data_IF_562961292944
#
_entry.id   IF_562961292944
#
_cell.length_a   1.000
_cell.length_b   1.000
_cell.length_c   1.000
_cell.angle_alpha   90.00
_cell.angle_beta   90.00
_cell.angle_gamma   90.00
#
_symmetry.space_group_name_H-M   'P 1'
#
loop_
_entity.id
_entity.type
_entity.pdbx_description
1 polymer ?
#
# COMPACT_ATOMS: atom_id res chain seq x y z
N UNK A 1 36.71 -7.23 -0.40
CA UNK A 1 36.17 -8.08 -0.27
C UNK A 1 34.55 -7.66 -1.04
N UNK A 2 34.30 -8.41 -1.94
CA UNK A 2 33.11 -8.34 -2.54
C UNK A 2 31.64 -9.00 -1.53
N UNK A 3 30.89 -7.98 -1.29
CA UNK A 3 29.72 -8.55 -0.14
C UNK A 3 28.96 -9.63 -0.65
N UNK A 4 29.18 -10.50 -0.46
CA UNK A 4 28.29 -12.04 -1.03
C UNK A 4 26.96 -11.55 -0.91
N UNK A 5 26.29 -11.30 -1.86
CA UNK A 5 24.73 -11.48 -2.22
C UNK A 5 24.10 -12.27 -1.09
N UNK A 6 22.91 -12.35 -0.44
CA UNK A 6 22.44 -13.04 0.25
C UNK A 6 21.25 -14.17 -0.19
N UNK A 7 20.72 -13.25 -1.46
CA UNK A 7 19.34 -14.01 -2.00
C UNK A 7 19.30 -13.07 -3.02
N UNK A 8 18.00 -12.70 -3.66
CA UNK A 8 17.50 -12.40 -5.32
C UNK A 8 16.98 -10.39 -4.35
N UNK A 9 17.35 -9.65 -5.46
CA UNK A 9 17.07 -7.93 -5.11
C UNK A 9 15.61 -8.15 -5.30
N UNK A 10 14.79 -7.49 -4.25
CA UNK A 10 13.37 -7.41 -4.25
C UNK A 10 12.95 -5.98 -4.73
N UNK A 11 11.51 -5.87 -5.80
CA UNK A 11 11.66 -4.50 -6.09
C UNK A 11 10.10 -4.08 -5.81
N UNK A 12 9.71 -2.70 -5.25
CA UNK A 12 8.26 -2.36 -5.32
C UNK A 12 8.64 -0.82 -5.41
N UNK A 13 6.94 -0.77 -6.49
CA UNK A 13 6.75 0.49 -6.83
C UNK A 13 5.95 1.25 -5.49
N UNK A 14 6.61 2.69 -5.32
CA UNK A 14 6.15 3.61 -4.68
C UNK A 14 5.70 4.63 -4.92
N UNK A 15 5.21 5.85 -5.21
CA UNK A 15 4.40 7.32 -5.10
C UNK A 15 4.95 8.28 -3.70
N UNK A 16 5.19 9.18 -4.36
CA UNK A 16 5.62 10.72 -3.97
C UNK A 16 4.63 11.85 -4.07
N UNK A 17 3.88 12.49 -3.41
CA UNK A 17 3.69 13.75 -4.13
C UNK A 17 4.40 14.56 -3.57
N UNK A 18 4.61 15.35 -4.98
CA UNK A 18 5.68 16.44 -5.06
C UNK A 18 4.24 17.94 -5.81
N UNK A 19 5.01 19.14 -5.23
CA UNK A 19 4.00 20.15 -6.13
C UNK A 19 4.29 19.92 -7.61
N UNK A 20 4.86 19.16 -8.40
CA UNK A 20 5.23 19.22 -9.68
C UNK A 20 4.09 17.87 -10.25
N UNK A 21 3.52 17.16 -9.37
CA UNK A 21 2.79 16.05 -9.60
C UNK A 21 3.06 14.56 -8.76
N UNK A 22 2.86 13.43 -9.35
CA UNK A 22 3.17 12.23 -8.81
C UNK A 22 4.39 11.74 -8.99
N UNK A 23 5.41 11.77 -8.07
CA UNK A 23 6.71 11.03 -8.29
C UNK A 23 6.80 9.57 -8.45
N UNK A 24 6.94 8.45 -9.02
CA UNK A 24 6.78 7.28 -9.15
C UNK A 24 8.77 6.29 -9.02
N UNK A 25 8.82 6.27 -8.16
CA UNK A 25 9.99 5.20 -8.10
C UNK A 25 10.14 3.69 -7.63
N UNK A 26 10.40 3.14 -8.46
CA UNK A 26 11.05 1.79 -8.30
C UNK A 26 11.91 1.72 -7.14
N UNK A 27 11.68 1.41 -5.76
CA UNK A 27 12.15 0.97 -4.57
C UNK A 27 13.17 -0.20 -4.66
N UNK A 28 14.72 -0.14 -4.79
CA UNK A 28 15.07 -1.66 -4.73
C UNK A 28 15.28 -2.24 -2.66
N UNK A 29 15.11 -3.37 -2.92
CA UNK A 29 15.13 -3.63 -1.52
C UNK A 29 16.26 -4.87 -1.53
N UNK A 30 16.86 -5.14 -0.69
CA UNK A 30 17.70 -6.72 -0.86
C UNK A 30 17.98 -7.37 0.19
N UNK A 31 18.07 -8.48 0.41
CA UNK A 31 18.12 -9.46 1.53
C UNK A 31 19.25 -9.42 2.65
N UNK A 32 18.58 -9.18 3.72
CA UNK A 32 19.21 -9.04 5.22
C UNK A 32 19.31 -10.11 6.01
N UNK A 33 18.59 -11.33 5.53
CA UNK A 33 18.59 -12.68 6.34
C UNK A 33 17.34 -13.29 5.47
N UNK A 34 17.47 -14.83 6.22
CA UNK A 34 16.80 -15.70 5.53
C UNK A 34 15.82 -16.98 6.48
N UNK A 35 14.80 -17.00 5.96
CA UNK A 35 14.76 -18.65 6.84
C UNK A 35 14.03 -19.32 5.39
N UNK A 36 13.73 -20.59 5.48
CA UNK A 36 13.48 -21.23 4.85
C UNK A 36 12.28 -20.94 4.28
N UNK A 37 10.82 -20.26 4.45
CA UNK A 37 9.22 -19.56 4.01
C UNK A 37 10.09 -18.15 3.72
N UNK A 38 10.85 -17.29 3.94
CA UNK A 38 10.97 -16.04 4.14
C UNK A 38 12.09 -15.13 3.96
N UNK A 39 12.22 -14.39 3.42
CA UNK A 39 13.19 -13.16 3.01
C UNK A 39 13.04 -12.56 4.21
N UNK A 40 13.95 -11.66 4.70
CA UNK A 40 13.89 -10.36 5.44
C UNK A 40 14.80 -9.54 4.31
N UNK A 41 13.96 -8.28 3.83
CA UNK A 41 15.11 -7.40 2.64
C UNK A 41 14.23 -5.90 3.70
N UNK A 42 15.48 -5.08 3.00
CA UNK A 42 15.41 -3.51 3.56
C UNK A 42 15.78 -2.81 2.42
N UNK A 43 15.49 -1.39 2.45
CA UNK A 43 15.50 -1.03 1.51
C UNK A 43 17.73 -0.68 0.74
N UNK A 44 17.39 -0.54 -0.49
CA UNK A 44 18.86 -0.29 -0.32
C UNK A 44 19.87 0.79 0.00
N UNK A 45 18.81 2.06 0.01
CA UNK A 45 19.62 3.22 1.09
C UNK A 45 19.83 2.93 2.36
N UNK A 46 18.57 2.38 3.20
CA UNK A 46 19.33 1.94 4.16
C UNK A 46 20.01 1.25 4.85
N UNK A 47 20.35 0.04 3.67
CA UNK A 47 21.35 -1.11 3.61
C UNK A 47 22.71 -0.32 3.59
N UNK A 48 22.74 0.94 2.58
CA UNK A 48 24.19 1.36 2.46
C UNK A 48 24.70 2.98 3.61
N UNK A 49 22.91 3.49 4.23
CA UNK A 49 23.46 4.50 5.23
C UNK A 49 23.68 4.05 6.39
N UNK A 50 23.05 2.77 6.95
CA UNK A 50 23.23 2.38 8.50
C UNK A 50 24.63 1.51 8.34
N UNK A 51 25.76 2.09 9.35
CA UNK A 51 26.94 1.56 9.68
C UNK A 51 27.08 1.51 11.27
N UNK A 52 28.79 0.84 11.20
CA UNK A 52 29.02 0.98 12.78
C UNK A 52 28.12 -0.19 13.88
N UNK A 53 28.77 -0.12 14.80
CA UNK A 53 28.35 -1.24 15.41
C UNK A 53 27.25 -1.48 16.28
N UNK A 54 26.27 -0.27 15.71
CA UNK A 54 24.50 -0.04 16.00
C UNK A 54 23.86 -0.81 14.56
N UNK A 55 24.66 -1.17 13.30
CA UNK A 55 24.11 -1.32 11.92
C UNK A 55 22.79 -2.27 12.15
N UNK A 56 23.48 -3.34 13.04
CA UNK A 56 21.95 -4.72 13.03
C UNK A 56 21.14 -4.55 13.59
N UNK A 57 20.76 -3.76 14.55
CA UNK A 57 19.76 -3.11 15.29
C UNK A 57 19.03 -1.94 14.20
N UNK A 58 19.47 -1.61 13.47
CA UNK A 58 18.77 -0.39 12.79
C UNK A 58 18.38 -1.11 11.69
N UNK A 59 19.13 -2.30 10.85
CA UNK A 59 18.60 -3.33 9.75
C UNK A 59 17.53 -3.63 9.87
N UNK A 60 17.75 -4.73 11.75
CA UNK A 60 16.73 -5.50 12.10
C UNK A 60 15.12 -4.30 12.41
N UNK A 61 15.36 -3.14 12.71
CA UNK A 61 14.17 -2.24 12.69
C UNK A 61 13.17 -2.25 11.42
N UNK A 62 14.06 -1.42 10.55
CA UNK A 62 13.57 -1.39 8.95
C UNK A 62 13.56 -2.41 8.01
N UNK A 63 13.60 -3.52 8.69
CA UNK A 63 13.37 -5.01 7.85
C UNK A 63 11.91 -5.23 7.46
N UNK A 64 11.54 -5.42 6.49
CA UNK A 64 10.26 -6.16 6.22
C UNK A 64 10.48 -7.75 5.61
N UNK A 65 9.42 -8.53 5.64
CA UNK A 65 9.11 -9.94 5.16
C UNK A 65 8.08 -9.94 4.36
N UNK A 66 9.21 -11.22 3.50
CA UNK A 66 8.43 -11.37 2.11
C UNK A 66 8.86 -12.85 1.83
N UNK A 67 7.56 -13.29 2.06
CA UNK A 67 7.12 -14.81 1.61
C UNK A 67 7.78 -15.17 -0.01
N UNK A 68 8.84 -16.51 0.35
CA UNK A 68 9.28 -17.06 -0.78
C UNK A 68 8.29 -17.76 -1.50
N UNK A 69 7.46 -18.62 -1.35
CA UNK A 69 6.26 -18.88 -1.32
C UNK A 69 4.87 -17.98 -1.75
N UNK A 70 4.38 -17.58 -2.90
CA UNK A 70 3.26 -16.78 -2.61
C UNK A 70 2.85 -16.84 -4.37
N UNK A 71 3.40 -17.94 -4.97
CA UNK A 71 3.47 -17.53 -6.33
C UNK A 71 3.06 -16.61 -7.06
N UNK A 72 2.96 -16.37 -8.54
CA UNK A 72 2.75 -15.41 -9.27
C UNK A 72 2.34 -14.25 -8.81
N UNK A 73 0.74 -14.56 -8.11
CA UNK A 73 -0.54 -13.82 -7.74
C UNK A 73 -0.66 -13.41 -6.34
N UNK A 74 0.38 -14.26 -5.65
CA UNK A 74 0.44 -13.69 -4.63
C UNK A 74 0.52 -12.41 -3.74
N UNK A 75 -0.22 -11.68 -2.84
CA UNK A 75 0.31 -10.63 -2.85
C UNK A 75 1.20 -10.37 -1.54
N UNK A 76 2.05 -10.09 -2.06
CA UNK A 76 3.52 -9.73 -1.46
C UNK A 76 4.10 -8.12 -1.08
N UNK A 77 4.85 -7.76 -0.57
CA UNK A 77 5.65 -6.44 -0.22
C UNK A 77 6.75 -5.84 -0.82
N UNK A 78 7.11 -6.93 -1.83
CA UNK A 78 8.03 -6.85 -2.68
C UNK A 78 8.21 -8.05 -3.80
N UNK A 79 8.55 -7.59 -5.10
CA UNK A 79 8.77 -8.80 -5.55
C UNK A 79 10.12 -8.41 -6.34
N UNK A 80 10.41 -10.10 -6.98
CA UNK A 80 12.00 -10.02 -7.31
C UNK A 80 11.81 -9.99 -9.01
N UNK A 81 11.07 -9.73 -9.70
CA UNK A 81 10.74 -9.18 -10.74
C UNK A 81 9.84 -8.01 -10.75
N UNK A 82 10.42 -6.77 -11.58
CA UNK A 82 10.13 -5.59 -11.59
C UNK A 82 8.60 -5.46 -12.10
N UNK A 83 8.56 -6.39 -13.48
CA UNK A 83 7.49 -6.25 -13.77
C UNK A 83 5.99 -7.16 -13.32
N UNK A 84 5.77 -8.04 -12.10
CA UNK A 84 5.70 -8.13 -11.07
C UNK A 84 4.92 -6.83 -10.13
N UNK A 85 6.22 -6.17 -9.61
CA UNK A 85 6.13 -5.26 -8.97
C UNK A 85 4.97 -4.04 -9.11
N UNK A 86 5.43 -3.56 -10.87
CA UNK A 86 4.72 -2.73 -11.36
C UNK A 86 3.23 -3.21 -11.22
N UNK A 87 2.82 -4.49 -11.78
CA UNK A 87 1.43 -5.07 -11.28
C UNK A 87 0.63 -4.55 -10.61
N UNK A 88 2.12 -5.63 -9.25
CA UNK A 88 1.36 -4.95 -7.93
C UNK A 88 0.99 -3.94 -7.55
N UNK A 89 1.75 -2.84 -8.39
CA UNK A 89 1.31 -1.16 -7.81
C UNK A 89 -0.05 -0.71 -8.32
N UNK A 90 -0.01 -1.27 -9.50
CA UNK A 90 -1.47 -0.66 -10.72
C UNK A 90 -2.45 -1.31 -9.62
N UNK A 91 -2.43 -2.61 -8.94
CA UNK A 91 -3.55 -3.34 -8.27
C UNK A 91 -3.70 -2.58 -7.14
N UNK A 92 -2.97 -2.22 -6.65
CA UNK A 92 -2.52 -1.31 -5.40
C UNK A 92 -3.94 0.20 -5.58
N UNK A 93 -2.78 0.55 -7.11
CA UNK A 93 -4.00 2.04 -7.41
C UNK A 93 -5.24 1.71 -7.67
N UNK A 94 -5.71 0.82 -8.43
CA UNK A 94 -7.23 0.43 -8.66
C UNK A 94 -7.80 0.43 -7.65
N UNK A 95 -7.38 -0.64 -6.29
CA UNK A 95 -7.78 -0.30 -5.19
C UNK A 95 -7.61 0.90 -4.23
N UNK A 96 -7.19 2.02 -4.15
CA UNK A 96 -7.16 3.29 -3.60
C UNK A 96 -8.17 3.82 -4.48
N UNK A 97 -8.48 3.81 -5.48
CA UNK A 97 -9.29 4.30 -6.15
C UNK A 97 -10.79 4.27 -6.01
N UNK A 98 -10.59 2.68 -6.00
CA UNK A 98 -12.30 2.02 -5.39
C UNK A 98 -12.66 2.75 -4.11
N UNK A 99 -11.71 2.69 -3.46
CA UNK A 99 -11.78 3.07 -1.67
C UNK A 99 -12.06 4.57 -2.09
N UNK A 100 -11.49 5.47 -2.53
CA UNK A 100 -12.11 7.01 -2.41
C UNK A 100 -13.31 7.32 -3.33
N UNK A 101 -13.54 6.61 -4.80
CA UNK A 101 -15.03 6.59 -4.53
C UNK A 101 -15.66 6.24 -3.45
N UNK A 102 -15.71 5.05 -2.73
CA UNK A 102 -16.88 4.74 -2.11
C UNK A 102 -16.97 5.96 -1.20
N UNK A 103 -15.85 6.17 -0.51
CA UNK A 103 -16.05 7.74 0.72
C UNK A 103 -16.41 8.49 0.11
N UNK A 104 -16.00 9.02 -1.31
CA UNK A 104 -16.66 10.40 -2.00
C UNK A 104 -17.92 10.20 -2.05
N UNK A 105 -19.01 8.85 -2.63
CA UNK A 105 -20.20 8.91 -2.87
C UNK A 105 -20.16 8.50 -1.32
N UNK A 106 -20.40 8.12 -0.20
CA UNK A 106 -21.06 8.06 0.96
C UNK A 106 -20.66 9.65 1.50
N UNK A 107 -19.48 10.62 1.51
CA UNK A 107 -20.01 12.06 1.61
C UNK A 107 -20.88 12.22 1.31
N UNK A 108 -20.78 12.62 -0.14
CA UNK A 108 -21.69 13.21 -1.30
C UNK A 108 -23.52 12.78 -1.07
N UNK A 109 -23.84 11.41 -0.59
CA UNK A 109 -24.99 10.88 -0.12
C UNK A 109 -25.48 11.96 0.98
N UNK A 110 -24.47 11.89 1.98
CA UNK A 110 -24.86 12.72 3.49
C UNK A 110 -25.31 14.18 3.38
N UNK A 111 -24.17 14.48 2.67
CA UNK A 111 -24.55 16.21 2.45
C UNK A 111 -25.43 16.31 1.48
N UNK A 112 -26.45 15.79 0.39
CA UNK A 112 -26.86 15.76 -0.48
C UNK A 112 -28.70 15.56 0.47
N UNK A 113 -28.42 14.85 1.45
CA UNK A 113 -29.45 14.40 2.25
C UNK A 113 -29.52 15.88 3.34
N UNK A 114 -28.48 15.80 4.14
CA UNK A 114 -28.70 16.96 4.97
C UNK A 114 -28.24 18.60 4.84
N UNK A 115 -27.72 18.78 3.61
CA UNK A 115 -26.76 19.94 3.09
C UNK A 115 -25.63 20.00 3.56
N UNK A 116 -25.21 21.22 3.93
CA UNK A 116 -24.18 21.68 4.05
C UNK A 116 -24.07 22.19 5.62
N UNK A 117 -22.78 22.95 6.10
CA UNK A 117 -23.16 23.57 7.52
C UNK A 117 -24.41 24.81 7.34
N UNK A 118 -24.53 25.34 5.92
CA UNK A 118 -25.08 26.60 5.63
C UNK A 118 -26.50 26.02 5.75
N UNK A 119 -26.73 24.77 5.68
CA UNK A 119 -27.97 24.25 5.31
C UNK A 119 -29.15 24.34 7.30
N UNK A 120 -30.16 24.76 7.32
CA UNK A 120 -30.40 24.47 8.72
C UNK A 120 -31.46 23.03 8.22
N UNK A 121 -31.07 22.13 9.41
CA UNK A 121 -31.77 20.87 9.02
C UNK A 121 -32.39 20.37 9.96
N UNK A 122 -33.02 19.96 10.32
CA UNK A 122 -33.76 18.69 11.32
C UNK A 122 -33.11 18.12 12.33
N UNK A 123 -32.69 17.71 13.15
CA UNK A 123 -31.87 16.61 13.70
C UNK A 123 -32.78 15.21 13.26
N UNK A 124 -31.80 14.26 12.94
CA UNK A 124 -32.45 12.96 12.34
C UNK A 124 -32.71 12.30 13.79
N UNK A 125 -33.42 11.25 13.49
CA UNK A 125 -33.13 10.15 14.04
C UNK A 125 -32.02 9.30 15.02
N UNK A 126 -31.32 8.20 15.50
CA UNK A 126 -30.58 8.07 15.64
C UNK A 126 -30.13 6.62 14.79
N UNK A 127 -31.26 6.32 13.98
CA UNK A 127 -30.66 5.41 12.86
C UNK A 127 -31.44 6.27 11.83
N UNK A 128 -30.81 6.51 11.11
CA UNK A 128 -31.22 6.69 9.20
C UNK A 128 -30.49 6.38 8.44
N UNK A 129 -31.34 5.15 7.68
CA UNK A 129 -30.41 5.05 5.94
C UNK A 129 -31.18 6.24 4.89
N UNK A 130 -29.64 6.48 4.66
CA UNK A 130 -29.63 7.51 3.26
C UNK A 130 -29.20 6.47 2.31
N UNK A 131 -30.46 6.68 1.41
CA UNK A 131 -30.17 5.82 -0.01
C UNK A 131 -28.56 6.31 -0.86
N UNK A 132 -28.05 5.50 -1.30
CA UNK A 132 -26.98 6.00 -2.33
C UNK A 132 -26.36 4.94 -3.40
N UNK A 133 -27.30 5.20 -4.98
CA UNK A 133 -27.55 4.08 -5.79
C UNK A 133 -26.15 3.78 -5.89
N UNK A 134 -24.94 3.97 -6.21
CA UNK A 134 -23.39 3.38 -5.93
C UNK A 134 -23.70 2.52 -5.27
N UNK A 135 -23.99 2.87 -3.55
CA UNK A 135 -23.36 2.01 -2.58
C UNK A 135 -24.05 1.01 -2.74
N UNK A 136 -25.24 1.05 -2.90
CA UNK A 136 -26.47 -0.17 -3.34
C UNK A 136 -25.59 -1.52 -4.57
N UNK A 137 -25.77 -0.40 -4.97
CA UNK A 137 -25.29 -1.02 -6.80
C UNK A 137 -23.59 -1.89 -6.66
N UNK A 138 -23.19 -1.56 -5.18
CA UNK A 138 -21.95 -3.08 -4.74
C UNK A 138 -22.46 -3.95 -4.82
N UNK A 139 -21.40 -5.04 -5.44
CA UNK A 139 -21.38 -6.26 -5.08
C UNK A 139 -21.27 -7.03 -4.24
N UNK A 140 -21.93 -6.82 -2.74
CA UNK A 140 -21.47 -6.40 -1.73
C UNK A 140 -21.08 -8.26 -1.22
N UNK A 141 -21.78 -8.87 -2.35
CA UNK A 141 -21.45 -10.22 -2.33
C UNK A 141 -19.77 -10.89 -2.37
N UNK A 142 -19.16 -9.92 -3.42
CA UNK A 142 -17.91 -10.08 -3.69
C UNK A 142 -16.83 -9.42 -3.16
N UNK A 143 -17.11 -9.16 -2.26
CA UNK A 143 -15.78 -8.36 -1.19
C UNK A 143 -15.08 -9.16 -0.21
#
# INVERSE_FOLDING_TARGET
MEKKKLGPDHYRYVDELDPKGLEVTCKKYVVIGETEQCWYIVDEFHEKLFRGSQRESLLKQHRKRVLKDGGEYGRRFAYTDKALALRSYKQRKSWQIRHAQLSLERAQAAIAYFGDTRTESTVPPDHLMVPCEYIQGMNWSEC
#
